data_IF_989038174892
#
_entry.id   IF_989038174892
#
_cell.length_a   1.000
_cell.length_b   1.000
_cell.length_c   1.000
_cell.angle_alpha   90.00
_cell.angle_beta   90.00
_cell.angle_gamma   90.00
#
_symmetry.space_group_name_H-M   'P 1'
#
loop_
_entity.id
_entity.type
_entity.pdbx_description
1 polymer ?
#
# COMPACT_ATOMS: atom_id res chain seq x y z
N UNK A 1 -22.90 -43.21 -27.45
CA UNK A 1 -21.54 -43.63 -27.15
C UNK A 1 -20.46 -42.84 -27.46
N UNK A 2 -20.59 -41.94 -28.76
CA UNK A 2 -19.61 -40.59 -28.76
C UNK A 2 -19.95 -39.52 -27.69
N UNK A 3 -21.65 -39.61 -27.09
CA UNK A 3 -22.07 -38.29 -26.13
C UNK A 3 -21.06 -38.22 -24.91
N UNK A 4 -20.71 -39.57 -24.10
CA UNK A 4 -19.48 -40.03 -23.02
C UNK A 4 -18.50 -38.98 -23.26
N UNK A 5 -17.67 -38.89 -24.85
CA UNK A 5 -16.37 -38.21 -25.02
C UNK A 5 -16.87 -36.79 -24.77
N UNK A 6 -18.27 -36.49 -25.60
CA UNK A 6 -18.14 -34.76 -25.39
C UNK A 6 -18.57 -34.18 -24.07
N UNK A 7 -19.16 -34.87 -23.13
CA UNK A 7 -19.37 -34.60 -21.62
C UNK A 7 -18.06 -34.38 -21.40
N UNK A 8 -17.25 -35.05 -21.32
CA UNK A 8 -15.62 -35.07 -20.62
C UNK A 8 -14.86 -34.07 -20.81
N UNK A 9 -14.62 -33.71 -22.02
CA UNK A 9 -14.38 -32.64 -23.26
C UNK A 9 -14.69 -31.28 -22.15
N UNK A 10 -15.90 -31.10 -22.25
CA UNK A 10 -16.42 -29.82 -21.38
C UNK A 10 -16.06 -29.54 -20.08
N UNK A 11 -16.18 -30.92 -19.73
CA UNK A 11 -15.93 -30.39 -18.19
C UNK A 11 -14.00 -29.94 -18.29
N UNK A 12 -13.36 -30.45 -19.08
CA UNK A 12 -11.97 -30.08 -19.01
C UNK A 12 -11.99 -28.80 -19.00
N UNK A 13 -12.43 -28.00 -20.55
CA UNK A 13 -12.54 -26.85 -20.81
C UNK A 13 -13.27 -26.00 -19.88
N UNK A 14 -14.39 -26.49 -18.93
CA UNK A 14 -14.74 -25.67 -17.51
C UNK A 14 -13.43 -25.26 -16.73
N UNK A 15 -12.78 -26.31 -16.66
CA UNK A 15 -12.06 -26.28 -15.52
C UNK A 15 -10.93 -25.19 -15.84
N UNK A 16 -10.05 -25.28 -17.23
CA UNK A 16 -8.72 -24.80 -17.84
C UNK A 16 -9.46 -23.15 -17.84
N UNK A 17 -10.94 -22.80 -17.92
CA UNK A 17 -10.89 -21.61 -18.08
C UNK A 17 -10.98 -20.70 -16.49
N UNK A 18 -11.75 -21.35 -15.53
CA UNK A 18 -11.09 -21.10 -13.85
C UNK A 18 -10.07 -20.72 -13.80
N UNK A 19 -9.03 -21.67 -14.18
CA UNK A 19 -7.27 -21.24 -13.73
C UNK A 19 -6.96 -19.93 -14.43
N UNK A 20 -7.87 -19.88 -15.75
CA UNK A 20 -6.77 -18.80 -16.46
C UNK A 20 -7.75 -17.54 -16.54
N UNK A 21 -9.32 -17.63 -15.46
CA UNK A 21 -9.87 -16.27 -15.28
C UNK A 21 -9.62 -15.74 -14.20
N UNK A 22 -8.70 -16.82 -13.12
CA UNK A 22 -8.09 -15.59 -12.14
C UNK A 22 -6.67 -14.73 -12.35
N UNK A 23 -7.44 -13.60 -11.49
CA UNK A 23 -6.56 -12.55 -11.97
C UNK A 23 -5.36 -12.75 -10.68
N UNK A 24 -4.25 -11.92 -11.18
CA UNK A 24 -2.92 -11.69 -10.69
C UNK A 24 -3.77 -11.47 -9.47
N UNK A 25 -3.24 -11.40 -7.84
CA UNK A 25 -3.67 -11.00 -6.65
C UNK A 25 -2.73 -9.68 -6.40
N UNK A 26 -3.94 -8.52 -5.95
CA UNK A 26 -2.62 -7.38 -5.40
C UNK A 26 -2.49 -7.93 -3.84
N UNK A 27 -1.09 -7.30 -3.38
CA UNK A 27 -0.60 -7.56 -2.30
C UNK A 27 -0.71 -6.35 -0.94
N UNK A 28 -1.34 -6.24 -0.27
CA UNK A 28 -1.45 -5.05 0.38
C UNK A 28 -0.12 -4.75 1.09
N UNK A 29 0.49 -3.39 1.33
CA UNK A 29 1.26 -3.06 2.10
C UNK A 29 1.06 -2.42 3.39
N UNK A 30 1.85 -2.70 4.40
CA UNK A 30 1.44 -2.88 5.82
C UNK A 30 2.89 -1.66 5.90
N UNK A 31 2.41 -1.02 7.19
CA UNK A 31 3.77 -0.25 7.82
C UNK A 31 4.15 -0.96 8.91
N UNK A 32 5.63 -0.94 9.25
CA UNK A 32 6.34 -1.66 10.74
C UNK A 32 6.92 -0.91 11.18
N UNK A 33 7.34 0.42 10.79
CA UNK A 33 7.68 1.90 11.96
C UNK A 33 7.33 3.04 11.05
N UNK A 34 7.55 3.87 12.46
CA UNK A 34 7.37 5.09 11.77
C UNK A 34 7.85 5.85 13.12
N UNK A 35 9.04 7.17 12.58
CA UNK A 35 9.52 7.69 13.31
C UNK A 35 9.55 9.21 13.47
N UNK A 36 9.26 10.00 14.09
CA UNK A 36 9.24 11.80 14.15
C UNK A 36 10.51 12.41 14.77
N UNK A 37 10.91 12.88 13.45
CA UNK A 37 11.94 13.95 14.08
C UNK A 37 11.96 15.64 13.83
N UNK A 38 11.59 16.18 14.45
CA UNK A 38 11.27 17.78 14.18
C UNK A 38 9.64 17.43 12.86
N UNK A 39 10.39 18.32 11.70
CA UNK A 39 8.74 18.37 10.89
C UNK A 39 8.70 17.36 10.20
N UNK A 40 9.82 16.45 10.02
CA UNK A 40 9.99 15.05 9.06
C UNK A 40 9.69 13.54 10.05
N UNK A 41 8.85 13.16 8.82
CA UNK A 41 7.87 11.43 9.59
C UNK A 41 8.80 10.66 8.33
N UNK A 42 9.35 9.59 9.34
CA UNK A 42 9.57 8.41 8.63
C UNK A 42 9.36 7.71 8.85
N UNK A 43 8.59 7.40 7.42
CA UNK A 43 8.13 5.58 7.56
C UNK A 43 8.47 4.30 6.51
N UNK A 44 8.31 3.37 7.27
CA UNK A 44 8.94 2.47 6.77
C UNK A 44 7.71 1.23 6.66
N UNK A 45 7.90 0.34 5.58
CA UNK A 45 6.92 -0.09 4.73
C UNK A 45 7.59 -2.16 5.12
N UNK A 46 6.97 -2.86 4.83
CA UNK A 46 6.83 -4.02 5.10
C UNK A 46 7.53 -4.77 3.29
N UNK A 47 7.38 -3.98 2.63
CA UNK A 47 7.33 -4.46 1.09
C UNK A 47 8.84 -3.44 0.16
N UNK A 48 9.19 -3.48 -0.80
CA UNK A 48 9.88 -2.66 -1.71
C UNK A 48 8.17 -1.73 -2.08
N UNK A 49 8.52 -0.24 -2.25
CA UNK A 49 7.13 0.27 -2.83
C UNK A 49 7.84 1.37 -3.63
N UNK A 50 6.73 2.39 -4.76
CA UNK A 50 7.18 3.33 -5.29
C UNK A 50 6.65 4.51 -4.89
N UNK A 51 6.60 5.56 -5.35
CA UNK A 51 6.42 6.79 -4.17
C UNK A 51 5.97 8.22 -5.98
N UNK A 52 4.83 7.83 -5.68
CA UNK A 52 4.25 8.94 -7.16
C UNK A 52 3.56 10.27 -6.24
N UNK A 53 4.27 11.10 -5.63
CA UNK A 53 3.80 12.32 -5.40
C UNK A 53 3.55 12.61 -3.86
N UNK A 54 2.84 13.16 -3.13
CA UNK A 54 3.07 13.64 -1.79
C UNK A 54 1.55 13.00 -1.10
N UNK A 55 1.90 11.73 -0.53
CA UNK A 55 0.94 11.03 0.12
C UNK A 55 -0.14 11.98 1.21
N UNK A 56 -1.18 12.22 0.67
CA UNK A 56 -1.68 12.87 2.45
C UNK A 56 -2.13 12.04 3.29
N UNK A 57 -1.18 11.74 4.31
CA UNK A 57 -1.22 11.44 5.52
C UNK A 57 -1.27 12.22 6.34
N UNK A 58 -1.56 11.82 7.72
CA UNK A 58 -1.86 13.29 8.52
C UNK A 58 -1.06 12.25 10.01
N UNK A 59 -1.21 13.10 10.75
CA UNK A 59 -0.99 12.59 12.26
C UNK A 59 -2.04 13.19 13.08
N UNK A 60 -1.60 12.90 14.36
CA UNK A 60 -2.58 14.11 15.70
C UNK A 60 -2.16 15.22 16.12
N UNK A 61 -1.24 15.78 15.32
CA UNK A 61 -0.87 16.94 15.77
C UNK A 61 -1.81 18.22 14.77
N UNK A 62 -2.65 18.74 15.65
CA UNK A 62 -3.27 19.33 14.76
C UNK A 62 -2.99 20.87 13.67
N UNK A 63 -2.66 20.87 12.62
CA UNK A 63 -2.35 21.86 11.64
C UNK A 63 -1.16 21.62 10.68
N UNK A 64 -0.25 20.55 11.07
CA UNK A 64 0.46 19.74 10.07
C UNK A 64 0.27 18.93 9.35
N UNK A 65 0.47 19.51 8.06
CA UNK A 65 0.44 18.71 6.68
C UNK A 65 1.34 18.14 6.13
N UNK A 66 1.79 17.38 5.09
CA UNK A 66 2.70 17.17 4.39
C UNK A 66 2.68 17.68 3.30
N UNK A 67 4.15 17.96 3.39
CA UNK A 67 4.15 19.04 2.24
C UNK A 67 5.50 18.59 0.99
N UNK A 68 5.60 17.68 1.15
CA UNK A 68 6.79 16.85 0.33
C UNK A 68 7.09 15.60 1.17
N UNK A 69 7.41 14.90 -0.18
CA UNK A 69 8.22 13.22 0.03
C UNK A 69 8.96 13.13 -0.75
N UNK A 70 9.76 12.15 -0.08
CA UNK A 70 10.75 11.53 -0.54
C UNK A 70 10.86 10.24 -0.30
N UNK A 71 11.93 9.60 -1.26
CA UNK A 71 12.02 7.96 -0.97
C UNK A 71 13.40 8.32 -0.54
N UNK A 72 13.81 7.45 1.00
CA UNK A 72 15.04 7.23 1.51
C UNK A 72 15.37 6.05 1.43
N UNK A 73 14.91 5.04 1.22
CA UNK A 73 14.69 3.21 0.50
C UNK A 73 14.34 3.11 -0.24
N UNK A 74 14.23 1.84 -0.63
CA UNK A 74 13.31 0.89 -0.94
C UNK A 74 12.00 0.64 -0.88
N UNK A 75 12.12 0.79 0.75
CA UNK A 75 10.96 0.52 1.05
C UNK A 75 10.81 1.85 2.56
N UNK A 76 11.27 2.62 2.58
CA UNK A 76 11.14 3.97 3.11
C UNK A 76 10.97 5.23 2.71
N UNK A 77 9.88 5.93 3.44
CA UNK A 77 9.85 7.23 2.65
C UNK A 77 9.98 8.39 4.42
N UNK A 78 10.57 9.49 3.57
CA UNK A 78 10.42 10.54 4.46
C UNK A 78 9.52 11.61 3.79
N UNK A 79 8.33 12.21 4.84
CA UNK A 79 7.41 12.92 4.92
C UNK A 79 8.10 14.07 5.55
N UNK A 80 8.04 15.52 4.58
CA UNK A 80 8.21 16.97 5.36
C UNK A 80 6.78 17.46 5.54
N UNK A 81 6.75 17.72 6.87
CA UNK A 81 5.26 18.43 6.47
C UNK A 81 5.17 19.92 7.05
N UNK A 82 4.04 20.81 7.46
CA UNK A 82 4.50 22.05 7.31
C UNK A 82 4.92 22.59 8.98
N UNK A 83 4.39 21.51 9.56
CA UNK A 83 4.72 22.15 11.13
C UNK A 83 5.69 20.66 11.80
N UNK A 84 6.46 20.76 13.02
CA UNK A 84 6.53 20.13 13.77
C UNK A 84 5.80 18.80 13.66
N UNK A 85 6.32 17.66 13.90
CA UNK A 85 5.53 16.23 14.12
C UNK A 85 6.07 15.34 15.17
N UNK A 86 7.43 16.30 15.94
CA UNK A 86 7.91 15.95 16.83
C UNK A 86 6.97 14.64 18.20
N UNK A 87 5.56 15.56 18.28
CA UNK A 87 4.71 15.27 19.52
C UNK A 87 3.55 14.54 18.73
N UNK A 88 3.78 14.03 17.71
CA UNK A 88 2.67 12.98 16.88
C UNK A 88 2.87 11.57 17.80
N UNK A 89 1.59 11.21 18.35
CA UNK A 89 1.60 9.68 18.64
C UNK A 89 0.76 8.57 17.42
N UNK A 90 0.78 8.89 16.64
CA UNK A 90 0.12 8.37 15.63
C UNK A 90 0.47 8.75 14.02
N UNK A 91 0.57 7.67 12.82
CA UNK A 91 0.46 8.59 11.74
C UNK A 91 -1.05 7.85 11.50
N UNK A 92 -1.83 8.76 10.73
CA UNK A 92 -3.50 8.50 9.89
C UNK A 92 -2.94 8.21 8.34
N UNK A 93 -3.22 7.23 7.64
CA UNK A 93 -3.17 6.94 6.26
C UNK A 93 -4.57 6.79 5.75
N UNK A 94 -4.84 7.66 5.05
CA UNK A 94 -6.34 7.56 3.91
C UNK A 94 -6.46 6.32 3.30
N UNK A 95 -7.61 5.45 2.96
CA UNK A 95 -8.10 4.51 2.10
C UNK A 95 -8.01 4.28 0.94
N UNK A 96 -6.62 3.44 -0.01
CA UNK A 96 -6.44 3.69 -0.97
C UNK A 96 -5.73 4.75 -1.48
N UNK A 97 -4.73 5.68 -0.36
CA UNK A 97 -3.98 6.91 -1.08
C UNK A 97 -3.27 6.30 -2.36
N UNK A 98 -2.86 6.86 -3.31
CA UNK A 98 -2.65 6.69 -4.38
C UNK A 98 -0.70 6.89 -4.60
N UNK A 99 -0.54 7.40 -3.70
CA UNK A 99 1.04 7.99 -4.20
C UNK A 99 2.02 7.16 -3.63
N UNK A 100 1.94 6.04 -2.59
CA UNK A 100 2.55 5.03 -2.14
C UNK A 100 2.01 3.43 -2.74
N UNK A 101 2.56 2.69 -3.93
CA UNK A 101 2.25 1.43 -3.97
C UNK A 101 3.30 0.55 -4.50
N UNK A 102 2.45 -0.68 -4.62
CA UNK A 102 3.82 -1.59 -4.89
C UNK A 102 3.76 -2.15 -5.93
N UNK A 103 4.82 -3.36 -6.54
CA UNK A 103 4.47 -3.35 -7.77
C UNK A 103 3.67 -4.28 -8.59
N UNK A 104 2.93 -4.81 -7.41
CA UNK A 104 1.27 -5.81 -7.58
C UNK A 104 0.45 -4.32 -8.01
N UNK A 105 0.44 -3.03 -7.90
CA UNK A 105 -0.71 -1.92 -7.96
C UNK A 105 -1.32 -2.06 -6.39
N UNK A 106 -0.71 -2.45 -5.35
CA UNK A 106 -1.37 -2.59 -4.06
C UNK A 106 -1.20 -1.53 -3.28
N UNK A 107 -2.39 -1.22 -2.44
CA UNK A 107 -1.99 0.19 -1.24
C UNK A 107 -1.35 -0.37 -0.36
N UNK A 108 -1.49 1.00 0.50
CA UNK A 108 -1.19 0.44 2.43
C UNK A 108 -2.56 0.28 2.81
N UNK A 109 -2.19 -0.86 3.26
CA UNK A 109 -3.67 -1.33 4.18
C UNK A 109 -3.75 -1.12 5.30
N UNK A 110 -2.65 -0.45 6.02
CA UNK A 110 -2.82 0.33 7.01
C UNK A 110 -3.31 1.28 7.62
N UNK A 111 -4.71 1.75 8.52
CA UNK A 111 -5.36 2.92 8.55
C UNK A 111 -4.21 3.68 9.91
N UNK A 112 -3.71 3.23 10.48
CA UNK A 112 -3.09 4.42 11.65
C UNK A 112 -1.86 3.24 12.12
N UNK A 113 -0.93 3.82 12.45
CA UNK A 113 0.05 3.18 13.06
C UNK A 113 0.69 4.01 14.15
N UNK A 114 1.44 3.60 15.29
CA UNK A 114 1.94 4.52 16.33
C UNK A 114 3.38 4.95 16.00
N UNK A 115 3.29 5.63 16.65
CA UNK A 115 4.81 7.02 16.23
C UNK A 115 5.66 6.89 17.40
#
# INVERSE_FOLDING_TARGET
>A
MSRSLLRSARKSRRRTNSVFNNPPKTVAIKVTAVTALGAVLTITFDQPISLNGVPAYTTDVVGATASSAVMTGTNTIALTFSATVAAATEVRIPYEEPAVRNGSGGFVSTSTFPV
#
